data_IF_788112208593
#
_entry.id   IF_788112208593
#
_cell.length_a   1.000
_cell.length_b   1.000
_cell.length_c   1.000
_cell.angle_alpha   90.00
_cell.angle_beta   90.00
_cell.angle_gamma   90.00
#
_symmetry.space_group_name_H-M   'P 1'
#
loop_
_entity.id
_entity.type
_entity.pdbx_description
1 polymer ?
#
# COMPACT_ATOMS: atom_id res chain seq x y z
N UNK A 1 -8.50 -13.78 -17.79
CA UNK A 1 -9.07 -12.77 -16.91
C UNK A 1 -8.97 -13.01 -15.30
N UNK A 2 -9.63 -14.40 -15.12
CA UNK A 2 -8.74 -15.01 -13.61
C UNK A 2 -7.38 -14.67 -13.06
N UNK A 3 -6.39 -14.71 -13.95
CA UNK A 3 -4.95 -14.94 -13.41
C UNK A 3 -4.75 -13.23 -12.84
N UNK A 4 -5.00 -12.38 -13.65
CA UNK A 4 -5.00 -11.18 -13.74
C UNK A 4 -5.45 -10.53 -11.89
N UNK A 5 -7.03 -11.38 -11.94
CA UNK A 5 -8.00 -10.65 -10.78
C UNK A 5 -7.20 -10.76 -9.08
N UNK A 6 -6.80 -12.27 -9.87
CA UNK A 6 -6.02 -13.21 -8.26
C UNK A 6 -4.53 -12.18 -8.47
N UNK A 7 -3.45 -11.90 -8.87
CA UNK A 7 -2.78 -11.18 -8.81
C UNK A 7 -2.93 -9.69 -8.25
N UNK A 8 -3.72 -8.95 -8.45
CA UNK A 8 -4.50 -7.92 -8.57
C UNK A 8 -4.60 -8.24 -6.84
N UNK A 9 -5.65 -8.97 -6.57
CA UNK A 9 -6.24 -9.51 -5.56
C UNK A 9 -5.29 -10.20 -4.14
N UNK A 10 -4.08 -10.44 -4.69
CA UNK A 10 -2.53 -10.92 -3.64
C UNK A 10 -2.58 -9.45 -3.23
N UNK A 11 -1.98 -8.68 -4.65
CA UNK A 11 -1.18 -7.29 -4.16
C UNK A 11 -1.73 -6.88 -3.30
N UNK A 12 -3.05 -6.19 -3.38
CA UNK A 12 -3.91 -5.51 -2.77
C UNK A 12 -4.16 -6.25 -1.08
N UNK A 13 -4.22 -7.19 -0.65
CA UNK A 13 -3.94 -7.45 0.47
C UNK A 13 -2.64 -7.59 1.32
N UNK A 14 -1.46 -7.11 0.68
CA UNK A 14 -0.31 -7.02 0.83
C UNK A 14 -0.62 -5.87 2.32
N UNK A 15 -0.24 -5.80 3.38
CA UNK A 15 0.07 -4.88 4.78
C UNK A 15 0.48 -4.09 4.24
N UNK A 16 0.43 -2.79 3.16
CA UNK A 16 0.86 -1.36 2.72
C UNK A 16 -0.24 -1.13 3.02
N UNK A 17 -0.02 0.42 3.73
CA UNK A 17 -0.86 1.45 3.95
C UNK A 17 -0.84 2.18 2.50
N UNK A 18 -2.71 2.01 2.13
CA UNK A 18 -2.61 2.99 0.93
C UNK A 18 -3.78 1.66 0.18
N UNK A 19 -3.10 0.47 0.44
CA UNK A 19 -3.69 -0.77 0.02
C UNK A 19 -4.81 -1.62 0.83
N UNK A 20 -5.97 -1.85 -0.05
CA UNK A 20 -6.69 -2.46 0.89
C UNK A 20 -6.57 -3.46 2.17
N UNK A 21 -5.68 -3.96 1.99
CA UNK A 21 -5.15 -5.22 3.11
C UNK A 21 -4.29 -4.13 3.69
N UNK A 22 -3.97 -3.01 3.61
CA UNK A 22 -3.37 -1.98 4.95
C UNK A 22 -4.43 -1.75 6.04
N UNK A 23 -5.62 -0.79 5.15
CA UNK A 23 -7.05 -1.13 5.68
C UNK A 23 -6.98 -2.34 6.53
N UNK A 24 -7.14 -3.30 5.98
CA UNK A 24 -8.14 -4.50 6.55
C UNK A 24 -6.76 -4.49 7.87
N UNK A 25 -5.67 -4.75 7.82
CA UNK A 25 -4.89 -4.39 8.80
C UNK A 25 -4.79 -3.76 9.71
N UNK A 26 -4.84 -2.43 9.77
CA UNK A 26 -5.08 -1.53 10.47
C UNK A 26 -6.96 -1.39 11.26
N UNK A 27 -7.80 -1.87 10.60
CA UNK A 27 -8.69 -2.80 10.87
C UNK A 27 -8.57 -3.63 12.00
N UNK A 28 -8.04 -4.73 11.75
CA UNK A 28 -7.59 -6.24 12.72
C UNK A 28 -6.87 -5.52 13.88
N UNK A 29 -5.75 -4.52 13.71
CA UNK A 29 -5.28 -3.77 14.96
C UNK A 29 -6.38 -3.18 15.90
N UNK A 30 -7.63 -2.58 15.22
CA UNK A 30 -8.66 -2.01 15.99
C UNK A 30 -9.50 -3.04 16.89
N UNK A 31 -9.57 -3.91 16.12
CA UNK A 31 -10.53 -5.29 16.56
C UNK A 31 -10.13 -5.76 17.54
N UNK A 32 -8.54 -6.06 17.51
CA UNK A 32 -7.56 -6.61 18.49
C UNK A 32 -7.59 -5.19 19.87
N UNK A 33 -7.18 -4.47 19.74
CA UNK A 33 -7.28 -3.20 20.64
C UNK A 33 -8.82 -2.93 21.43
N UNK A 34 -9.74 -3.30 20.26
CA UNK A 34 -11.08 -2.67 21.05
C UNK A 34 -11.77 -1.12 21.18
N UNK A 35 -10.55 -0.29 20.61
CA UNK A 35 -10.67 1.13 20.42
C UNK A 35 -10.17 1.27 19.19
N UNK A 36 -10.62 2.50 18.25
CA UNK A 36 -10.15 2.81 17.16
C UNK A 36 -9.07 3.74 17.19
N UNK A 37 -8.15 3.46 16.46
CA UNK A 37 -6.56 4.19 16.06
C UNK A 37 -7.04 5.84 16.12
N UNK A 38 -6.08 6.17 16.62
CA UNK A 38 -6.23 7.87 16.77
C UNK A 38 -6.20 8.34 15.38
N UNK A 39 -6.84 9.23 14.40
CA UNK A 39 -6.90 9.60 13.57
C UNK A 39 -5.63 10.05 12.91
N UNK A 40 -4.75 10.69 14.21
CA UNK A 40 -3.55 11.10 13.50
C UNK A 40 -2.30 9.70 12.88
N UNK A 41 -2.20 8.48 14.21
CA UNK A 41 -1.78 7.61 13.88
C UNK A 41 -2.32 6.92 12.25
N UNK A 42 -3.26 6.59 11.82
CA UNK A 42 -3.92 6.48 10.49
C UNK A 42 -3.45 7.51 9.31
N UNK A 43 -3.99 9.19 9.64
CA UNK A 43 -3.59 9.62 8.34
C UNK A 43 -2.03 9.55 8.60
N UNK A 44 -0.65 9.38 9.65
CA UNK A 44 0.21 9.32 9.13
C UNK A 44 0.61 8.21 8.73
N UNK A 45 0.09 6.70 9.08
CA UNK A 45 0.15 5.49 8.07
C UNK A 45 -0.24 5.84 6.63
N UNK A 46 -1.27 6.15 6.28
CA UNK A 46 -1.65 6.32 4.70
C UNK A 46 -0.91 7.77 4.34
N UNK A 47 -0.38 8.60 5.08
CA UNK A 47 0.50 9.63 3.82
C UNK A 47 1.91 8.69 3.43
N UNK A 48 2.80 8.28 5.18
CA UNK A 48 3.35 7.36 4.48
C UNK A 48 3.60 6.39 3.63
N UNK A 49 2.46 5.69 3.52
CA UNK A 49 2.50 4.49 2.57
C UNK A 49 2.11 5.31 0.59
N UNK A 50 1.30 6.27 1.06
CA UNK A 50 1.42 6.79 -0.32
C UNK A 50 2.64 7.64 -0.95
N UNK A 51 3.36 8.50 0.45
CA UNK A 51 4.66 8.50 -0.01
C UNK A 51 6.12 7.61 -0.51
N UNK A 52 6.04 6.27 0.11
CA UNK A 52 6.66 5.00 -0.36
C UNK A 52 5.87 4.06 -1.74
N UNK A 53 4.87 4.40 -1.67
CA UNK A 53 4.10 3.79 -3.52
C UNK A 53 4.77 4.96 -4.28
N UNK A 54 4.57 6.18 -3.86
CA UNK A 54 4.77 7.91 -5.09
C UNK A 54 6.12 7.04 -5.29
N UNK A 55 7.10 7.27 -4.53
CA UNK A 55 8.57 7.11 -4.50
C UNK A 55 8.90 5.49 -5.37
N UNK A 56 8.26 4.29 -4.69
CA UNK A 56 8.70 3.75 -5.62
C UNK A 56 8.28 3.38 -7.16
N UNK A 57 7.06 4.19 -7.41
CA UNK A 57 6.65 4.45 -8.73
C UNK A 57 7.82 5.46 -9.60
N UNK A 58 7.75 6.40 -9.11
CA UNK A 58 8.67 7.24 -9.94
C UNK A 58 10.14 7.22 -9.60
N UNK A 59 10.85 5.82 -8.94
CA UNK A 59 12.30 5.27 -8.70
C UNK A 59 12.23 4.44 -9.75
N UNK A 60 10.92 3.07 -9.97
CA UNK A 60 10.71 2.11 -11.13
C UNK A 60 10.62 2.78 -12.60
N UNK A 61 10.02 3.48 -12.85
CA UNK A 61 9.62 4.12 -13.95
C UNK A 61 10.95 5.53 -14.33
N UNK A 62 11.21 5.70 -13.47
CA UNK A 62 13.03 6.30 -13.87
C UNK A 62 14.27 5.22 -14.75
N UNK A 63 13.94 3.86 -12.89
CA UNK A 63 14.81 2.85 -13.91
C UNK A 63 14.41 2.35 -14.77
N UNK A 64 12.96 1.99 -15.44
CA UNK A 64 12.96 1.99 -16.70
C UNK A 64 13.00 2.85 -17.82
N UNK A 65 12.74 3.71 -17.69
CA UNK A 65 13.61 4.66 -18.71
C UNK A 65 14.71 4.95 -19.00
N UNK A 66 15.94 4.66 -17.79
CA UNK A 66 17.00 4.62 -18.09
C UNK A 66 17.71 3.52 -18.29
N UNK A 67 16.95 2.26 -18.79
CA UNK A 67 16.97 0.61 -18.60
C UNK A 67 17.09 0.72 -20.52
N UNK A 68 15.72 1.45 -21.39
CA UNK A 68 15.32 1.53 -22.60
C UNK A 68 16.30 2.78 -23.02
N UNK A 69 16.42 3.29 -22.98
CA UNK A 69 17.37 4.76 -23.15
C UNK A 69 18.93 4.10 -23.23
N UNK A 70 19.52 3.55 -22.72
CA UNK A 70 21.05 2.75 -22.43
C UNK A 70 20.95 1.65 -23.50
#
# INVERSE_FOLDING_TARGET
MAILSISLGVLNLLPIPVLDGGQLTMLAIEAIRGEPLPARVENFAYTLGALMVGFLLVFAVTNDIFRWVG
#
